data_IF_439643735106
#
_entry.id   IF_439643735106
#
_cell.length_a   1.000
_cell.length_b   1.000
_cell.length_c   1.000
_cell.angle_alpha   90.00
_cell.angle_beta   90.00
_cell.angle_gamma   90.00
#
_symmetry.space_group_name_H-M   'P 1'
#
loop_
_entity.id
_entity.type
_entity.pdbx_description
1 polymer ?
#
# COMPACT_ATOMS: atom_id res chain seq x y z
N UNK A 1 15.51 9.11 -22.98
CA UNK A 1 14.34 9.82 -22.30
C UNK A 1 14.29 11.23 -21.57
N UNK A 2 13.74 12.26 -22.15
CA UNK A 2 13.84 13.18 -21.36
C UNK A 2 12.13 13.20 -20.91
N UNK A 3 12.62 12.82 -19.11
CA UNK A 3 11.06 12.18 -18.46
C UNK A 3 10.61 13.68 -17.59
N UNK A 4 9.24 13.70 -18.06
CA UNK A 4 8.38 15.05 -17.80
C UNK A 4 8.55 15.20 -16.25
N UNK A 5 8.83 16.01 -16.43
CA UNK A 5 8.88 16.50 -14.61
C UNK A 5 7.76 16.48 -13.59
N UNK A 6 7.85 15.41 -12.39
CA UNK A 6 7.09 14.91 -12.21
C UNK A 6 6.50 16.77 -10.77
N UNK A 7 5.20 16.72 -11.46
CA UNK A 7 4.38 17.87 -10.46
C UNK A 7 3.67 17.16 -9.66
N UNK A 8 2.93 16.06 -9.79
CA UNK A 8 2.01 15.77 -9.19
C UNK A 8 1.76 14.28 -8.75
N UNK A 9 1.69 13.67 -7.53
CA UNK A 9 1.55 12.47 -6.70
C UNK A 9 0.61 11.90 -6.18
N UNK A 10 0.16 10.58 -6.48
CA UNK A 10 -0.46 9.76 -5.55
C UNK A 10 0.03 8.85 -4.93
N UNK A 11 -0.09 9.11 -3.61
CA UNK A 11 0.45 8.27 -2.55
C UNK A 11 -0.40 7.61 -2.02
N UNK A 12 -0.56 6.36 -1.81
CA UNK A 12 -1.68 5.10 -1.21
C UNK A 12 -0.92 4.11 0.46
N UNK A 13 -0.96 4.56 1.12
CA UNK A 13 -1.12 4.23 2.81
C UNK A 13 -0.87 2.48 2.47
N UNK A 14 -0.46 1.52 2.80
CA UNK A 14 -0.30 0.39 2.83
C UNK A 14 -0.93 -0.07 4.23
N UNK A 15 -1.74 -1.30 4.50
CA UNK A 15 -2.88 -1.36 5.78
C UNK A 15 -3.88 -2.48 5.64
N UNK A 16 -3.34 -3.59 4.85
CA UNK A 16 -3.93 -4.83 4.50
C UNK A 16 -5.41 -4.70 4.66
N UNK A 17 -6.42 -5.34 5.11
CA UNK A 17 -7.90 -5.06 4.52
C UNK A 17 -8.27 -3.57 4.98
N UNK A 18 -7.89 -2.66 5.74
CA UNK A 18 -7.93 -1.56 5.74
C UNK A 18 -7.78 -0.95 4.60
N UNK A 19 -7.02 -1.05 3.62
CA UNK A 19 -7.19 -0.78 2.27
C UNK A 19 -8.07 -0.54 1.56
N UNK A 20 -9.44 -1.32 1.74
CA UNK A 20 -10.62 -1.49 1.35
C UNK A 20 -11.00 0.48 0.86
N UNK A 21 -10.93 1.21 2.22
CA UNK A 21 -11.48 2.68 2.26
C UNK A 21 -10.83 2.89 0.79
N UNK A 22 -9.49 2.73 1.15
CA UNK A 22 -8.48 3.24 -0.11
C UNK A 22 -8.89 2.38 -1.76
N UNK A 23 -9.47 1.52 -1.43
CA UNK A 23 -9.86 0.71 -2.99
C UNK A 23 -11.14 1.78 -3.21
N UNK A 24 -11.77 1.92 -2.27
CA UNK A 24 -13.45 3.00 -2.46
C UNK A 24 -12.77 4.37 -3.05
N UNK A 25 -12.14 5.02 -2.42
CA UNK A 25 -11.47 6.21 -3.09
C UNK A 25 -10.76 5.99 -4.19
N UNK A 26 -10.13 5.23 -4.68
CA UNK A 26 -9.56 5.00 -6.16
C UNK A 26 -10.72 4.67 -6.89
N UNK A 27 -11.87 3.60 -6.71
CA UNK A 27 -12.94 3.48 -7.69
C UNK A 27 -13.70 4.38 -8.35
N UNK A 28 -14.05 5.76 -7.20
CA UNK A 28 -14.54 7.12 -7.10
C UNK A 28 -13.49 7.72 -8.80
N UNK A 29 -12.27 7.42 -8.30
CA UNK A 29 -11.28 8.17 -9.54
C UNK A 29 -11.34 7.81 -10.69
N UNK A 30 -10.94 6.10 -10.68
CA UNK A 30 -11.53 5.64 -11.84
C UNK A 30 -12.40 5.67 -12.58
N UNK A 31 -13.92 6.08 -11.88
CA UNK A 31 -15.06 5.84 -12.85
C UNK A 31 -15.71 7.20 -13.19
N UNK A 32 -14.70 8.62 -12.18
CA UNK A 32 -14.94 9.54 -12.79
C UNK A 32 -14.01 9.90 -13.69
N UNK A 33 -13.12 9.27 -14.19
CA UNK A 33 -11.63 9.33 -14.83
C UNK A 33 -10.91 10.52 -14.96
N UNK A 34 -11.02 10.42 -13.36
CA UNK A 34 -9.99 11.72 -12.55
C UNK A 34 -8.46 11.11 -12.38
N UNK A 35 -7.39 11.25 -13.01
CA UNK A 35 -6.33 11.14 -12.71
C UNK A 35 -4.83 12.41 -13.35
N UNK A 36 -5.02 13.28 -12.78
CA UNK A 36 -3.93 14.38 -12.69
C UNK A 36 -2.87 14.03 -12.27
N UNK A 37 -1.87 12.84 -11.80
CA UNK A 37 -1.16 12.92 -11.46
C UNK A 37 0.12 12.13 -12.50
N UNK A 38 1.33 12.39 -12.35
CA UNK A 38 2.33 12.21 -12.82
C UNK A 38 3.43 10.40 -12.21
N UNK A 39 2.56 11.12 -10.77
CA UNK A 39 3.80 9.86 -10.06
C UNK A 39 2.84 8.73 -9.31
N UNK A 40 2.59 7.61 -9.03
CA UNK A 40 1.93 6.58 -8.30
C UNK A 40 2.92 6.06 -7.13
N UNK A 41 2.86 6.04 -5.96
CA UNK A 41 3.63 5.51 -5.12
C UNK A 41 2.84 4.54 -4.21
N UNK A 42 2.84 2.94 -4.25
CA UNK A 42 2.02 2.55 -2.88
C UNK A 42 2.69 1.14 -2.28
N UNK A 43 2.11 0.78 -1.47
CA UNK A 43 2.61 0.04 -0.18
C UNK A 43 1.81 -1.10 0.12
N UNK A 44 2.34 -2.27 0.25
CA UNK A 44 1.78 -3.10 0.13
C UNK A 44 0.02 -2.98 -0.35
N UNK A 45 -0.91 -3.24 0.65
CA UNK A 45 -2.25 -2.71 -0.26
C UNK A 45 -2.55 -1.66 -0.74
N UNK A 46 -1.84 -1.04 -0.34
CA UNK A 46 -1.66 0.51 -1.21
C UNK A 46 -1.49 0.26 -2.38
N UNK A 47 -0.46 -0.56 -3.12
CA UNK A 47 0.51 -0.80 -4.27
C UNK A 47 -0.74 -1.74 -4.87
N UNK A 48 -1.19 -3.01 -4.47
CA UNK A 48 -2.18 -3.62 -4.73
C UNK A 48 -3.59 -2.75 -5.78
N UNK A 49 -4.10 -1.82 -4.90
CA UNK A 49 -5.08 -0.65 -5.14
C UNK A 49 -4.60 -0.28 -6.05
N UNK A 50 -3.55 0.80 -5.87
CA UNK A 50 -2.80 1.48 -7.65
C UNK A 50 -2.72 0.52 -8.69
N UNK A 51 -2.64 -1.17 -8.48
CA UNK A 51 -1.99 -1.49 -10.02
C UNK A 51 -3.38 -1.70 -10.22
N UNK A 52 -4.46 -2.01 -9.73
CA UNK A 52 -5.74 -2.16 -10.22
C UNK A 52 -6.40 -0.75 -10.92
N UNK A 53 -5.96 0.30 -9.97
CA UNK A 53 -6.93 1.22 -10.78
C UNK A 53 -6.00 1.74 -11.91
N UNK A 54 -4.80 1.36 -11.74
CA UNK A 54 -3.94 1.71 -13.48
C UNK A 54 -4.48 1.03 -14.33
N UNK A 55 -4.79 -0.40 -13.85
CA UNK A 55 -5.65 -1.25 -15.12
C UNK A 55 -6.55 -0.78 -15.65
N UNK A 56 -7.39 0.31 -14.92
CA UNK A 56 -8.63 0.64 -15.33
C UNK A 56 -9.80 -0.83 -14.65
N UNK A 57 -8.87 -1.73 -13.58
CA UNK A 57 -10.32 -2.18 -13.02
C UNK A 57 -10.90 -2.19 -11.69
N UNK A 58 -11.28 -1.06 -11.69
CA UNK A 58 -11.92 -0.20 -10.45
C UNK A 58 -12.32 -1.19 -9.34
N UNK A 59 -13.26 -2.21 -10.05
CA UNK A 59 -13.80 -2.97 -9.07
C UNK A 59 -13.09 -4.53 -8.43
N UNK A 60 -11.87 -4.57 -9.13
CA UNK A 60 -11.10 -5.73 -9.01
C UNK A 60 -10.50 -5.87 -7.37
N UNK A 61 -10.08 -5.07 -6.86
CA UNK A 61 -9.86 -5.13 -5.49
C UNK A 61 -10.61 -5.46 -4.35
N UNK A 62 -12.36 -4.71 -4.72
CA UNK A 62 -13.16 -4.84 -4.05
C UNK A 62 -13.58 -6.48 -4.07
N UNK A 63 -14.01 -6.77 -4.94
CA UNK A 63 -13.81 -8.28 -5.40
C UNK A 63 -12.90 -9.30 -4.85
N UNK A 64 -11.69 -8.98 -4.88
CA UNK A 64 -10.40 -10.39 -4.08
C UNK A 64 -10.74 -10.09 -2.70
N UNK A 65 -11.29 -8.66 -1.86
CA UNK A 65 -10.90 -8.63 -0.34
C UNK A 65 -12.32 -9.29 -0.16
N UNK A 66 -13.47 -8.88 -0.66
CA UNK A 66 -14.76 -9.49 -0.03
C UNK A 66 -14.77 -11.03 -0.27
N UNK A 67 -14.48 -11.68 -1.26
CA UNK A 67 -14.39 -13.13 -2.25
C UNK A 67 -13.49 -13.64 -1.76
N UNK A 68 -12.15 -13.75 -1.72
CA UNK A 68 -11.25 -14.06 -1.46
C UNK A 68 -10.33 -13.82 -0.26
N UNK A 69 -10.24 -12.23 -0.19
CA UNK A 69 -9.15 -12.17 1.71
C UNK A 69 -10.34 -12.36 2.95
N UNK A 70 -11.74 -12.67 2.91
CA UNK A 70 -11.93 -13.06 4.12
C UNK A 70 -12.15 -14.18 4.30
N UNK A 71 -11.46 -15.47 3.04
CA UNK A 71 -12.08 -16.93 3.46
C UNK A 71 -10.97 -17.02 4.79
N UNK A 72 -11.09 -19.02 5.24
CA UNK A 72 -9.83 -18.96 5.59
C UNK A 72 -8.67 -19.79 5.19
N UNK A 73 -9.15 -19.54 3.64
CA UNK A 73 -7.53 -20.21 2.96
C UNK A 73 -6.22 -18.99 2.99
N UNK A 74 -7.15 -17.53 2.79
CA UNK A 74 -6.02 -16.67 3.19
C UNK A 74 -5.94 -16.01 4.64
N UNK A 75 -6.59 -16.29 5.56
CA UNK A 75 -6.62 -16.09 7.08
C UNK A 75 -6.92 -17.02 7.82
N UNK A 76 -5.62 -17.84 8.09
CA UNK A 76 -5.99 -18.63 9.07
C UNK A 76 -5.30 -19.00 10.74
N UNK A 77 -5.73 -18.70 11.39
CA UNK A 77 -4.88 -19.02 12.80
C UNK A 77 -4.20 -20.05 13.48
N UNK A 78 -5.06 -21.80 13.02
CA UNK A 78 -4.31 -22.55 12.98
C UNK A 78 -3.34 -23.11 12.37
N UNK A 79 -3.50 -22.51 11.16
CA UNK A 79 -2.36 -23.00 10.10
C UNK A 79 -1.30 -21.68 10.73
N UNK A 80 -1.21 -20.73 11.29
CA UNK A 80 -0.18 -20.18 11.90
C UNK A 80 0.34 -21.20 12.83
N UNK A 81 -0.40 -21.84 13.82
CA UNK A 81 -0.26 -21.97 14.88
C UNK A 81 0.58 -23.50 14.61
N UNK A 82 0.46 -24.11 13.67
CA UNK A 82 1.29 -25.25 12.51
C UNK A 82 2.27 -24.56 12.01
N UNK A 83 2.93 -23.71 12.12
CA UNK A 83 3.51 -23.25 11.24
C UNK A 83 3.24 -22.76 10.16
N UNK A 84 2.53 -22.48 9.36
CA UNK A 84 2.17 -22.29 8.45
C UNK A 84 2.21 -20.24 8.49
N UNK A 85 1.58 -19.96 7.32
CA UNK A 85 1.14 -18.37 7.40
C UNK A 85 0.16 -18.17 7.96
N UNK A 86 -0.13 -16.34 8.62
CA UNK A 86 -0.96 -16.33 9.24
C UNK A 86 -2.08 -15.60 7.91
N UNK A 87 -1.80 -14.75 6.99
CA UNK A 87 -2.10 -14.47 5.69
C UNK A 87 -0.72 -15.26 4.73
N UNK A 88 -1.74 -16.08 4.18
CA UNK A 88 -1.12 -16.81 2.75
C UNK A 88 -1.47 -16.17 1.51
N UNK A 89 -0.17 -15.26 1.16
CA UNK A 89 -0.09 -14.28 0.05
C UNK A 89 0.07 -15.10 -1.32
N UNK A 90 0.42 -16.12 -1.35
CA UNK A 90 0.95 -17.26 -2.12
C UNK A 90 -0.35 -17.62 -2.66
N UNK A 91 -1.51 -18.34 -1.60
CA UNK A 91 -2.46 -18.63 -2.08
C UNK A 91 -3.34 -17.60 -2.63
N UNK A 92 -3.39 -16.75 -1.88
CA UNK A 92 -4.11 -15.15 -2.34
C UNK A 92 -3.59 -14.74 -4.03
N UNK A 93 -2.47 -14.51 -3.87
CA UNK A 93 -2.13 -14.26 -5.29
C UNK A 93 -2.58 -14.91 -6.46
N UNK A 94 -2.68 -16.37 -6.65
CA UNK A 94 -2.95 -17.18 -7.22
C UNK A 94 -4.20 -17.19 -7.48
N UNK A 95 -4.85 -17.39 -6.51
CA UNK A 95 -6.43 -17.42 -6.72
C UNK A 95 -7.15 -16.04 -7.34
N UNK A 96 -6.22 -14.66 -7.04
CA UNK A 96 -6.57 -13.42 -7.53
C UNK A 96 -6.40 -13.44 -9.30
N UNK A 97 -5.28 -14.27 -9.78
CA UNK A 97 -5.30 -14.17 -10.61
C UNK A 97 -5.40 -15.07 -11.69
N UNK A 98 -6.18 -15.92 -10.99
CA UNK A 98 -6.70 -17.06 -11.88
C UNK A 98 -8.34 -16.42 -11.99
N UNK A 99 -8.90 -16.22 -11.20
CA UNK A 99 -10.79 -15.39 -10.50
C UNK A 99 -10.79 -14.14 -11.15
N UNK A 100 -9.84 -13.26 -10.96
CA UNK A 100 -9.60 -11.51 -11.07
C UNK A 100 -8.34 -11.23 -12.10
N UNK A 101 -7.89 -11.66 -12.96
CA UNK A 101 -6.58 -11.64 -13.35
C UNK A 101 -6.50 -9.97 -13.82
N UNK A 102 -5.42 -8.94 -13.74
CA UNK A 102 -5.08 -7.95 -13.89
C UNK A 102 -4.60 -7.91 -15.32
N UNK A 103 -4.75 -6.80 -15.93
CA UNK A 103 -4.47 -6.52 -17.17
C UNK A 103 -2.86 -5.55 -16.90
N UNK A 104 -1.74 -6.41 -17.12
CA UNK A 104 -0.63 -5.75 -16.78
C UNK A 104 -0.10 -5.41 -17.96
N UNK A 105 -0.22 -5.79 -19.43
CA UNK A 105 -0.14 -5.42 -20.30
C UNK A 105 -0.13 -4.01 -20.77
N UNK A 106 -1.80 -3.73 -21.08
CA UNK A 106 -2.30 -2.81 -20.95
C UNK A 106 -2.42 -1.58 -19.66
N UNK A 107 -1.72 -1.81 -18.84
CA UNK A 107 -1.84 -0.74 -17.64
C UNK A 107 -0.43 0.00 -17.83
N UNK A 108 0.94 -0.94 -18.28
CA UNK A 108 1.95 -0.01 -18.78
C UNK A 108 2.12 0.35 -20.43
N UNK A 109 1.51 0.06 -21.16
CA UNK A 109 1.17 0.80 -22.16
C UNK A 109 0.48 2.01 -22.32
N UNK A 110 -0.52 2.14 -20.71
CA UNK A 110 -0.84 3.59 -20.53
C UNK A 110 0.23 4.21 -19.62
N UNK A 111 0.78 3.87 -19.02
CA UNK A 111 1.71 4.22 -17.89
C UNK A 111 2.80 5.11 -19.22
N UNK A 112 3.17 4.21 -19.79
CA UNK A 112 4.29 4.63 -21.20
C UNK A 112 3.94 5.57 -21.81
N UNK A 113 2.96 5.90 -22.59
CA UNK A 113 2.13 6.77 -23.25
C UNK A 113 2.04 7.89 -22.89
N UNK A 114 1.49 7.85 -21.29
CA UNK A 114 1.47 9.23 -20.62
C UNK A 114 2.10 9.52 -19.88
N UNK A 115 3.79 8.70 -19.85
CA UNK A 115 4.92 9.73 -19.20
C UNK A 115 4.67 9.36 -18.01
N UNK A 116 3.70 8.53 -17.26
CA UNK A 116 3.95 8.50 -16.28
C UNK A 116 4.54 7.60 -15.34
N UNK A 117 4.95 7.55 -14.73
CA UNK A 117 5.56 6.71 -13.31
C UNK A 117 4.89 5.77 -12.15
N UNK A 118 4.77 4.34 -11.87
CA UNK A 118 4.21 3.56 -10.86
C UNK A 118 5.70 2.59 -10.05
N UNK A 119 5.50 3.23 -8.79
CA UNK A 119 6.47 3.00 -7.92
C UNK A 119 5.98 1.70 -6.60
N UNK A 120 6.54 0.68 -6.42
CA UNK A 120 5.89 -0.24 -5.59
C UNK A 120 7.02 -0.12 -4.29
N UNK A 121 6.60 0.02 -3.13
CA UNK A 121 7.59 -0.03 -1.93
C UNK A 121 8.27 -0.93 -1.37
N UNK A 122 8.81 -1.68 -0.90
CA UNK A 122 9.63 -2.78 -0.23
C UNK A 122 10.31 -2.42 0.83
N UNK A 123 10.68 -3.18 2.13
CA UNK A 123 11.95 -2.85 2.55
C UNK A 123 12.98 -3.82 2.50
N UNK A 124 14.50 -3.98 2.51
CA UNK A 124 15.08 -4.60 2.33
C UNK A 124 15.49 -4.78 3.62
N UNK A 125 15.60 -6.52 3.99
CA UNK A 125 16.19 -7.20 5.18
C UNK A 125 17.16 -6.53 5.90
N UNK A 126 18.47 -6.96 4.87
CA UNK A 126 19.57 -6.46 5.04
C UNK A 126 19.93 -5.51 5.07
N UNK A 127 19.59 -4.04 5.17
CA UNK A 127 19.35 -2.68 4.82
C UNK A 127 18.70 -2.01 6.22
N UNK A 128 17.54 -2.92 6.23
CA UNK A 128 15.90 -1.99 6.72
C UNK A 128 15.85 -0.63 6.38
N UNK A 129 16.44 -0.62 5.36
CA UNK A 129 15.86 0.56 4.49
C UNK A 129 15.21 0.44 3.26
N UNK A 130 13.93 1.25 3.10
CA UNK A 130 13.22 1.24 1.66
C UNK A 130 13.88 1.11 0.36
N UNK A 131 13.12 -0.02 -0.24
CA UNK A 131 13.39 0.10 -1.54
C UNK A 131 12.16 0.59 -2.53
N UNK A 132 12.26 1.71 -3.07
CA UNK A 132 11.47 1.86 -4.35
C UNK A 132 11.74 1.34 -5.27
N UNK A 133 10.78 0.24 -5.92
CA UNK A 133 10.81 -0.09 -6.83
C UNK A 133 9.93 0.06 -8.18
N UNK A 134 10.77 0.20 -9.47
CA UNK A 134 9.76 0.36 -10.37
C UNK A 134 9.36 -0.49 -11.39
N UNK A 135 8.29 -1.47 -11.34
CA UNK A 135 7.70 -2.25 -11.91
C UNK A 135 7.76 -2.16 -13.73
N UNK A 136 7.85 -3.08 -14.42
CA UNK A 136 7.76 -3.49 -15.39
C UNK A 136 6.36 -4.44 -15.48
N UNK A 137 5.73 -4.97 -16.86
CA UNK A 137 5.07 -5.72 -16.62
C UNK A 137 5.10 -7.33 -16.16
N UNK A 138 6.77 -7.71 -16.17
CA UNK A 138 6.93 -9.07 -16.22
C UNK A 138 7.38 -8.90 -14.58
N UNK A 139 7.41 -7.87 -14.11
CA UNK A 139 7.93 -7.89 -12.05
C UNK A 139 7.23 -7.31 -11.48
N UNK A 140 6.05 -6.39 -11.69
CA UNK A 140 4.71 -5.90 -10.84
C UNK A 140 4.24 -6.92 -10.19
N UNK A 141 3.99 -8.44 -10.68
CA UNK A 141 3.60 -9.04 -9.86
C UNK A 141 4.29 -9.40 -8.55
N UNK A 142 5.89 -9.57 -8.39
CA UNK A 142 6.63 -10.15 -8.01
C UNK A 142 7.18 -8.99 -6.74
N UNK A 143 6.77 -7.72 -7.64
CA UNK A 143 7.18 -6.58 -6.34
C UNK A 143 5.85 -6.15 -5.37
N UNK A 144 4.51 -6.35 -6.10
CA UNK A 144 3.39 -6.53 -5.40
C UNK A 144 3.45 -7.23 -4.46
N UNK A 145 3.93 -8.84 -4.12
CA UNK A 145 3.71 -9.92 -3.68
C UNK A 145 4.19 -9.30 -2.51
N UNK A 146 6.05 -9.14 -2.86
CA UNK A 146 6.69 -9.00 -1.66
C UNK A 146 6.56 -7.80 -0.76
N UNK A 147 6.03 -6.64 -1.86
CA UNK A 147 5.76 -5.08 -0.43
C UNK A 147 4.50 -5.58 0.50
N UNK A 148 3.56 -6.92 -0.39
CA UNK A 148 2.95 -7.54 1.25
C UNK A 148 3.05 -8.23 2.08
N UNK A 149 4.33 -8.70 1.64
CA UNK A 149 4.75 -10.08 2.82
C UNK A 149 5.34 -9.64 4.35
N UNK A 150 4.12 -8.93 4.83
CA UNK A 150 3.91 -8.73 6.26
C UNK A 150 4.91 -9.37 7.83
N UNK A 151 5.80 -9.29 7.80
CA UNK A 151 6.62 -9.92 9.34
C UNK A 151 5.62 -10.24 10.30
N UNK A 152 5.76 -11.81 10.48
CA UNK A 152 5.30 -12.42 11.60
C UNK A 152 3.71 -12.92 10.91
N UNK A 153 3.30 -12.44 9.89
CA UNK A 153 1.97 -12.78 9.47
C UNK A 153 2.27 -13.93 8.49
N UNK A 154 3.64 -13.15 7.24
CA UNK A 154 3.51 -14.15 6.13
C UNK A 154 5.56 -14.64 6.38
N UNK A 155 5.84 -16.19 6.57
CA UNK A 155 6.74 -16.57 7.02
C UNK A 155 7.87 -16.71 6.09
N UNK A 156 7.69 -16.61 4.58
CA UNK A 156 8.79 -16.66 3.29
C UNK A 156 9.34 -15.55 3.23
N UNK A 157 10.77 -15.59 3.12
CA UNK A 157 11.88 -14.76 2.83
C UNK A 157 11.46 -14.56 1.22
N UNK A 158 11.06 -13.43 0.85
CA UNK A 158 11.00 -12.85 -0.56
C UNK A 158 11.99 -12.30 -1.56
N UNK A 159 12.66 -12.40 -2.26
CA UNK A 159 14.34 -11.94 -2.94
C UNK A 159 13.27 -10.91 -4.00
N UNK A 160 14.06 -9.94 -4.44
CA UNK A 160 14.03 -9.23 -5.44
C UNK A 160 15.35 -8.76 -5.90
N UNK A 161 16.25 -9.12 -7.20
CA UNK A 161 17.53 -8.60 -7.43
C UNK A 161 17.97 -10.00 -6.14
N UNK A 162 18.02 -10.74 -6.18
CA UNK A 162 19.22 -11.80 -4.74
C UNK A 162 18.98 -10.85 -3.61
N UNK A 163 18.79 -9.76 -3.33
CA UNK A 163 18.11 -9.10 -2.20
C UNK A 163 16.98 -9.21 -1.43
N UNK A 164 17.17 -9.61 -0.31
CA UNK A 164 16.18 -10.29 0.74
C UNK A 164 14.55 -9.24 1.06
N UNK A 165 13.57 -9.52 0.82
CA UNK A 165 12.83 -8.15 1.02
C UNK A 165 11.47 -8.94 2.02
N UNK A 166 10.76 -7.73 2.35
CA UNK A 166 9.77 -7.86 2.81
C UNK A 166 8.67 -6.30 2.86
N UNK A 167 7.69 -6.28 3.65
CA UNK A 167 6.01 -5.40 3.23
C UNK A 167 7.15 -4.14 3.45
N UNK A 168 6.59 -3.52 2.34
CA UNK A 168 7.27 -1.70 2.25
C UNK A 168 6.68 -1.11 3.45
N UNK A 169 5.73 -1.09 3.90
CA UNK A 169 5.17 -0.27 5.67
C UNK A 169 6.00 -0.85 6.71
N UNK A 170 7.07 -1.59 6.55
CA UNK A 170 8.02 -1.53 7.63
C UNK A 170 9.00 -0.48 7.73
N UNK A 171 9.42 -0.32 6.31
CA UNK A 171 10.68 1.26 6.43
C UNK A 171 9.97 2.23 5.92
N UNK A 172 9.01 2.12 5.01
CA UNK A 172 8.34 3.58 4.81
C UNK A 172 6.77 3.28 4.49
N UNK A 173 5.75 3.64 5.04
CA UNK A 173 4.67 3.30 5.24
C UNK A 173 3.88 4.56 4.63
N UNK A 174 4.00 5.12 4.38
CA UNK A 174 3.45 6.56 3.86
C UNK A 174 4.61 7.37 2.96
N UNK A 175 4.81 7.03 1.66
CA UNK A 175 6.01 7.35 1.17
C UNK A 175 6.06 8.97 0.71
N UNK A 176 5.27 10.15 1.43
CA UNK A 176 4.93 11.23 1.03
C UNK A 176 6.28 11.93 0.77
N UNK A 177 7.56 11.72 1.77
CA UNK A 177 8.95 12.13 1.74
C UNK A 177 8.84 11.90 0.21
N UNK A 178 9.21 10.72 0.45
CA UNK A 178 9.83 10.03 -1.41
C UNK A 178 9.36 11.03 -2.80
N UNK A 179 7.71 10.96 -2.68
CA UNK A 179 7.36 11.77 -3.83
C UNK A 179 7.90 13.24 -4.07
N UNK A 180 7.91 14.03 -3.10
CA UNK A 180 8.16 14.98 -2.64
C UNK A 180 10.21 15.01 -3.24
N UNK A 181 10.70 14.43 -2.96
CA UNK A 181 12.14 13.93 -2.95
C UNK A 181 12.31 13.53 -4.68
N UNK A 182 11.06 13.12 -5.21
CA UNK A 182 11.43 12.88 -6.99
C UNK A 182 10.58 14.04 -7.46
N UNK A 183 10.30 15.00 -7.05
CA UNK A 183 10.06 16.46 -7.61
C UNK A 183 8.49 16.87 -7.48
N UNK A 184 7.79 15.99 -6.60
CA UNK A 184 6.46 16.38 -6.59
C UNK A 184 6.13 17.03 -5.48
N UNK A 185 5.35 18.19 -6.11
CA UNK A 185 5.10 19.58 -5.25
C UNK A 185 3.58 19.41 -4.96
N UNK A 186 2.54 18.77 -5.91
CA UNK A 186 1.40 18.54 -5.56
C UNK A 186 0.78 17.16 -5.11
N UNK A 187 0.80 16.81 -4.09
CA UNK A 187 1.10 15.39 -3.64
C UNK A 187 -0.47 14.79 -2.38
N UNK A 188 -0.92 13.69 -3.38
CA UNK A 188 -2.67 13.64 -3.15
C UNK A 188 -2.37 12.28 -2.20
N UNK A 189 -2.45 11.88 -0.88
CA UNK A 189 -1.97 10.94 0.01
C UNK A 189 -3.43 10.04 0.67
N UNK A 190 -3.88 9.15 0.17
CA UNK A 190 -4.76 7.99 0.91
C UNK A 190 -4.50 7.24 1.94
N UNK A 191 -4.94 7.66 3.33
CA UNK A 191 -4.65 7.17 4.44
C UNK A 191 -5.14 5.70 4.72
N UNK A 192 -5.08 4.78 5.42
CA UNK A 192 -6.12 3.70 5.60
C UNK A 192 -5.79 3.68 7.42
N UNK A 193 -5.60 4.97 7.86
CA UNK A 193 -5.56 5.49 9.37
C UNK A 193 -6.33 7.09 9.25
N UNK A 194 -7.39 7.07 10.21
CA UNK A 194 -7.70 8.58 10.82
C UNK A 194 -6.80 9.33 10.75
N UNK A 195 -6.94 10.84 10.47
CA UNK A 195 -6.11 11.80 10.59
C UNK A 195 -5.35 12.20 11.79
N UNK A 196 -5.48 11.99 12.78
CA UNK A 196 -5.57 12.52 13.82
C UNK A 196 -4.99 11.24 14.69
N UNK A 197 -4.64 9.60 13.82
CA UNK A 197 -3.65 8.49 14.32
C UNK A 197 -2.19 8.76 14.77
N UNK A 198 -1.74 8.66 15.72
CA UNK A 198 -0.66 8.28 16.33
C UNK A 198 -0.39 6.90 16.57
N UNK A 199 0.94 6.75 16.13
CA UNK A 199 1.43 5.46 15.86
C UNK A 199 2.41 5.05 16.84
N UNK A 200 1.64 4.25 17.96
CA UNK A 200 2.90 4.22 19.61
C UNK A 200 3.63 3.01 19.21
N UNK A 201 4.67 2.92 19.60
CA UNK A 201 5.23 2.17 19.69
C UNK A 201 4.83 0.66 20.38
N UNK A 202 4.84 -0.52 19.75
CA UNK A 202 4.37 -2.16 20.08
C UNK A 202 4.80 -2.58 21.41
N UNK A 203 4.61 -2.57 22.87
CA UNK A 203 4.38 -3.31 23.90
C UNK A 203 5.53 -4.31 23.87
N UNK A 204 5.41 -5.11 22.91
CA UNK A 204 6.40 -6.13 22.28
C UNK A 204 7.43 -6.06 21.69
N UNK A 205 7.82 -4.84 21.12
CA UNK A 205 9.06 -3.82 20.73
C UNK A 205 10.43 -4.54 21.05
N UNK A 206 10.60 -4.55 22.72
CA UNK A 206 11.78 -4.94 22.93
C UNK A 206 12.07 -6.87 22.66
N UNK A 207 11.13 -7.29 22.27
CA UNK A 207 11.78 -8.65 22.03
C UNK A 207 12.06 -8.59 20.50
N UNK A 208 12.05 -7.74 19.38
CA UNK A 208 12.21 -7.50 18.40
C UNK A 208 13.89 -8.72 18.23
N UNK A 209 14.93 -7.49 18.87
CA UNK A 209 16.17 -8.15 18.28
C UNK A 209 16.62 -9.66 18.44
N UNK A 210 15.56 -10.03 19.75
CA UNK A 210 15.41 -11.59 19.71
C UNK A 210 14.56 -12.24 18.79
N UNK A 211 13.57 -11.97 18.00
CA UNK A 211 13.16 -12.18 16.96
C UNK A 211 13.83 -12.82 16.23
N UNK A 212 14.22 -11.77 15.77
CA UNK A 212 15.05 -11.31 13.85
C UNK A 212 17.04 -11.41 14.51
N UNK A 213 16.78 -11.91 15.43
CA UNK A 213 18.68 -12.21 15.75
C UNK A 213 19.49 -12.05 14.56
N UNK A 214 19.12 -12.90 13.70
CA UNK A 214 19.91 -13.01 12.58
C UNK A 214 19.59 -11.67 11.43
N UNK A 215 18.65 -11.13 11.83
CA UNK A 215 17.86 -10.05 10.77
C UNK A 215 17.73 -8.32 11.89
N UNK A 216 18.86 -8.39 12.36
CA UNK A 216 19.45 -6.76 12.81
C UNK A 216 19.09 -5.84 12.39
N UNK A 217 18.69 -5.11 11.44
CA UNK A 217 18.77 -4.36 10.86
C UNK A 217 17.02 -4.76 10.34
N UNK A 218 16.31 -5.47 10.17
CA UNK A 218 15.08 -5.56 9.95
C UNK A 218 14.10 -5.84 11.17
N UNK A 219 15.09 -5.81 12.52
CA UNK A 219 14.78 -5.30 13.96
C UNK A 219 14.33 -4.31 14.30
N UNK A 220 15.83 -3.17 13.85
CA UNK A 220 15.78 -2.12 13.86
C UNK A 220 14.13 -1.16 13.06
N UNK A 221 14.61 -1.53 11.98
CA UNK A 221 13.14 -1.17 11.19
C UNK A 221 11.90 -1.40 12.11
N UNK A 222 11.78 -2.40 12.28
CA UNK A 222 10.04 -2.54 12.95
C UNK A 222 10.39 -1.84 14.67
N UNK A 223 11.04 -1.48 14.99
CA UNK A 223 11.75 -0.54 16.15
C UNK A 223 11.23 0.68 16.27
N UNK A 224 12.00 1.25 14.69
CA UNK A 224 11.76 2.59 14.25
C UNK A 224 10.06 3.01 13.88
N UNK A 225 9.59 1.58 13.15
CA UNK A 225 8.20 1.79 12.29
C UNK A 225 7.36 3.43 12.92
N UNK A 226 7.59 3.18 14.00
CA UNK A 226 6.73 4.36 14.79
C UNK A 226 7.05 5.80 14.14
N UNK A 227 8.54 6.03 14.40
CA UNK A 227 9.31 7.31 13.81
C UNK A 227 8.98 7.23 12.75
N UNK A 228 9.45 6.85 12.19
CA UNK A 228 9.29 7.23 10.12
C UNK A 228 8.01 7.07 10.02
N UNK A 229 6.92 6.67 10.57
CA UNK A 229 5.27 6.77 10.09
C UNK A 229 4.83 8.32 10.59
N UNK A 230 5.35 8.80 11.98
CA UNK A 230 5.00 10.07 12.57
C UNK A 230 5.84 11.50 11.66
N UNK A 231 6.87 10.82 11.21
CA UNK A 231 7.71 11.77 10.21
C UNK A 231 6.90 12.01 8.93
N UNK A 232 6.24 11.39 8.16
CA UNK A 232 5.14 11.40 6.89
C UNK A 232 4.04 11.94 7.43
N UNK A 233 3.64 11.51 8.54
CA UNK A 233 2.07 12.10 9.47
C UNK A 233 2.73 13.79 9.55
N UNK A 234 3.70 13.98 9.99
CA UNK A 234 4.15 15.70 10.15
C UNK A 234 4.64 16.07 8.59
N UNK A 235 5.43 15.44 8.01
CA UNK A 235 5.35 16.20 6.75
C UNK A 235 3.75 16.64 6.00
N UNK A 236 3.05 15.57 5.67
CA UNK A 236 1.07 15.96 5.62
C UNK A 236 0.97 17.21 6.01
N UNK A 237 1.22 17.20 7.30
CA UNK A 237 0.42 18.23 7.78
C UNK A 237 1.50 19.83 7.88
N UNK A 238 2.81 19.98 7.65
CA UNK A 238 3.85 20.87 7.27
C UNK A 238 4.55 20.71 6.48
N UNK A 239 3.82 20.55 5.21
CA UNK A 239 4.86 20.30 3.98
C UNK A 239 5.55 21.18 3.89
N UNK A 240 6.62 21.54 3.13
CA UNK A 240 8.11 22.57 2.69
C UNK A 240 7.37 23.39 1.69
N UNK A 241 7.54 24.70 1.89
CA UNK A 241 7.26 25.95 1.05
C UNK A 241 7.40 25.27 0.09
N UNK A 242 6.01 25.78 -0.73
CA UNK A 242 5.27 25.29 -2.42
C UNK A 242 5.63 24.21 -2.65
N UNK A 243 5.04 23.68 -1.72
CA UNK A 243 4.56 21.65 -1.60
C UNK A 243 3.34 21.63 -1.46
N UNK A 244 2.18 21.34 -1.68
CA UNK A 244 0.55 21.10 -1.41
C UNK A 244 0.41 19.68 -1.21
N UNK A 245 -0.02 19.36 -0.14
CA UNK A 245 -0.18 18.10 0.45
C UNK A 245 -2.19 17.86 0.45
N UNK A 246 -2.78 17.10 0.19
CA UNK A 246 -3.99 16.61 -0.16
C UNK A 246 -4.29 15.17 0.91
N UNK A 247 -4.78 15.28 1.87
CA UNK A 247 -5.02 13.86 2.70
C UNK A 247 -6.48 13.39 2.47
N UNK A 248 -6.59 12.29 1.73
CA UNK A 248 -7.94 11.56 2.25
C UNK A 248 -7.59 10.39 3.17
N UNK A 249 -8.45 10.38 4.27
CA UNK A 249 -8.26 9.65 5.50
C UNK A 249 -9.35 9.25 5.67
N UNK A 250 -9.53 8.20 6.23
CA UNK A 250 -10.87 7.21 6.91
C UNK A 250 -11.43 7.91 8.33
N UNK A 251 -12.81 8.23 8.23
CA UNK A 251 -13.42 8.31 9.67
C UNK A 251 -13.29 8.26 11.17
N UNK A 252 -12.69 8.25 11.87
CA UNK A 252 -12.60 7.45 13.37
C UNK A 252 -13.65 6.77 13.45
N UNK A 253 -15.23 6.90 12.94
CA UNK A 253 -15.96 5.59 13.29
C UNK A 253 -15.74 4.26 12.60
N UNK A 254 -14.89 4.76 11.41
CA UNK A 254 -14.61 3.30 10.42
C UNK A 254 -13.81 2.22 11.48
N UNK A 255 -14.33 0.87 11.56
CA UNK A 255 -13.63 0.09 12.58
C UNK A 255 -13.05 -1.15 11.68
N UNK A 256 -11.68 -0.86 11.04
CA UNK A 256 -11.40 -1.98 10.17
C UNK A 256 -9.78 -2.11 11.18
N UNK A 257 -9.57 -3.73 10.55
CA UNK A 257 -7.96 -4.05 11.38
C UNK A 257 -7.34 -4.16 10.09
N UNK A 258 -6.73 -4.65 10.34
CA UNK A 258 -5.26 -5.33 9.00
C UNK A 258 -5.77 -6.86 8.87
N UNK A 259 -6.45 -7.47 9.39
CA UNK A 259 -6.84 -8.48 9.45
C UNK A 259 -9.08 -8.76 9.74
N UNK A 260 -9.37 -8.18 9.27
CA UNK A 260 -10.99 -8.12 9.05
C UNK A 260 -11.43 -8.93 8.40
N UNK A 261 -12.07 -9.83 8.74
CA UNK A 261 -12.61 -10.48 7.57
C UNK A 261 -14.13 -10.72 7.76
N UNK A 262 -14.90 -9.50 8.72
CA UNK A 262 -16.16 -9.11 8.23
C UNK A 262 -16.61 -8.45 7.19
N UNK A 263 -17.14 -8.95 6.33
CA UNK A 263 -17.70 -8.61 4.66
C UNK A 263 -18.24 -7.48 4.91
N UNK A 264 -19.48 -7.50 5.96
CA UNK A 264 -20.29 -5.97 5.59
C UNK A 264 -19.19 -4.60 6.50
N UNK A 265 -18.49 -5.18 7.18
CA UNK A 265 -17.59 -4.06 7.65
C UNK A 265 -16.55 -3.39 6.80
N UNK A 266 -16.36 -4.25 5.74
CA UNK A 266 -15.26 -4.01 4.63
C UNK A 266 -15.91 -3.40 3.40
N UNK A 267 -17.10 -3.67 3.17
CA UNK A 267 -18.21 -3.08 2.37
C UNK A 267 -18.52 -1.73 2.84
N UNK A 268 -18.37 -1.15 3.63
CA UNK A 268 -19.02 -0.22 4.38
C UNK A 268 -17.39 1.11 4.18
N UNK A 269 -16.89 0.20 4.72
CA UNK A 269 -15.29 1.00 4.53
C UNK A 269 -15.37 1.30 2.70
N UNK A 270 -15.51 0.72 2.06
CA UNK A 270 -15.07 0.85 0.45
C UNK A 270 -16.37 2.05 0.29
N UNK A 271 -17.52 1.78 0.32
CA UNK A 271 -18.65 2.83 0.24
C UNK A 271 -18.49 4.10 0.83
N UNK A 272 -17.74 4.16 2.17
CA UNK A 272 -16.94 5.49 2.71
C UNK A 272 -16.17 5.83 1.59
N UNK A 273 -14.78 4.89 1.33
CA UNK A 273 -14.17 5.61 0.35
C UNK A 273 -14.80 6.40 -0.61
N UNK A 274 -15.15 5.60 -1.60
CA UNK A 274 -15.99 6.06 -2.88
C UNK A 274 -16.93 7.64 -2.42
N UNK A 275 -17.72 7.80 -1.34
CA UNK A 275 -17.93 8.98 -0.95
C UNK A 275 -16.97 10.16 -0.59
N UNK A 276 -16.20 9.79 0.14
CA UNK A 276 -14.77 10.84 0.38
C UNK A 276 -14.11 10.83 -0.99
N UNK A 277 -13.87 9.90 -2.23
CA UNK A 277 -13.16 10.38 -3.75
C UNK A 277 -14.03 11.09 -4.09
N UNK A 278 -15.42 10.97 -4.56
CA UNK A 278 -16.54 12.05 -5.08
C UNK A 278 -15.99 13.28 -4.09
N UNK A 279 -16.48 13.44 -2.73
CA UNK A 279 -16.13 14.75 -2.51
C UNK A 279 -14.64 15.29 -2.55
N UNK A 280 -13.69 14.42 -3.21
CA UNK A 280 -12.47 14.95 -3.31
C UNK A 280 -12.43 15.57 -4.75
N UNK A 281 -12.71 14.94 -5.22
CA UNK A 281 -12.95 15.30 -6.87
C UNK A 281 -13.67 16.39 -6.79
N UNK A 282 -15.21 16.77 -6.41
CA UNK A 282 -15.44 17.67 -6.58
C UNK A 282 -15.05 19.49 -5.78
N UNK A 283 -14.04 19.30 -5.05
CA UNK A 283 -13.21 19.82 -4.33
C UNK A 283 -11.56 20.25 -5.37
N UNK A 284 -11.53 19.70 -5.64
CA UNK A 284 -10.23 19.85 -6.69
C UNK A 284 -10.15 20.54 -7.20
N UNK A 285 -9.36 21.67 -7.54
CA UNK A 285 -9.02 22.65 -7.84
C UNK A 285 -7.52 23.36 -8.32
#
# INVERSE_FOLDING_TARGET
MNSKPVKSALVVEGGGMRGMFTAGVLHAFGSAGFDPFDLYIGVSAGACNLASYLAGQNDRNYDINVNLSTTRDFINGWRFLRGGHFMDIDWLWDASMKEYPIDTAGMFDRLEQQGKTFIVVATSIESGKPMYLIPDKDTVADYIKVSSSVPFFYRTILKINSERATDGGVADSIPVIEAFKRGATDITVLRTRPRDYVKKQSSGAFLLPLIFRKQGMLAFALKNRPVTYMQAVEFIKNPPDGTRVHEIAPPKTLRISRATTDKDALKAAYRTGIEQGIKFIEAYH
#
